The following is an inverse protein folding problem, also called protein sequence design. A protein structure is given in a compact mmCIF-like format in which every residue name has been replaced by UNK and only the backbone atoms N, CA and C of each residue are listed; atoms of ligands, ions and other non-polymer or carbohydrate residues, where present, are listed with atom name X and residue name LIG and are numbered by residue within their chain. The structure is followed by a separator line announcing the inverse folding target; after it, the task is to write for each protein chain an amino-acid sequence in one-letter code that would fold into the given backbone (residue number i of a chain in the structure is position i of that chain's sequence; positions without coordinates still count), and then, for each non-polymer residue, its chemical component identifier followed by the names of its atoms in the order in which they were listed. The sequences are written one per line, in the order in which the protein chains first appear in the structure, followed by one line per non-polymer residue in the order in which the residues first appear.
data_IF_387128770199
#
_entry.id   IF_387128770199
#
_cell.length_a   1.000
_cell.length_b   1.000
_cell.length_c   1.000
_cell.angle_alpha   90.00
_cell.angle_beta   90.00
_cell.angle_gamma   90.00
#
_symmetry.space_group_name_H-M   'P 1'
#
loop_
_entity.id
_entity.type
_entity.pdbx_description
1 polymer ?
#
# COMPACT_ATOMS: atom_id res chain seq x y z
N UNK A 1 47.98 -19.56 -12.12
CA UNK A 1 47.09 -18.14 -12.67
C UNK A 1 45.76 -18.39 -13.20
N UNK A 2 44.56 -18.26 -12.70
CA UNK A 2 43.47 -17.87 -13.66
C UNK A 2 43.75 -17.52 -15.03
N UNK A 3 43.38 -17.87 -15.69
CA UNK A 3 43.17 -17.59 -17.05
C UNK A 3 41.90 -16.47 -17.09
N UNK A 4 42.27 -15.21 -18.05
CA UNK A 4 40.82 -14.12 -18.23
C UNK A 4 40.08 -14.22 -18.36
N UNK A 5 39.89 -15.58 -19.03
CA UNK A 5 38.77 -16.54 -19.01
C UNK A 5 37.88 -17.10 -17.79
N UNK A 6 38.41 -17.54 -16.93
CA UNK A 6 37.71 -17.72 -15.59
C UNK A 6 37.45 -16.56 -14.50
N UNK A 7 38.20 -15.45 -14.86
CA UNK A 7 38.01 -14.11 -14.10
C UNK A 7 36.71 -13.45 -14.69
N UNK A 8 36.66 -13.70 -15.59
CA UNK A 8 35.16 -12.73 -16.49
C UNK A 8 33.92 -14.00 -16.25
N UNK A 9 34.20 -15.03 -16.13
CA UNK A 9 32.98 -15.89 -16.00
C UNK A 9 32.84 -15.72 -14.45
N UNK A 10 33.57 -15.42 -13.32
CA UNK A 10 33.08 -15.50 -12.29
C UNK A 10 32.88 -13.90 -11.50
N UNK A 11 33.37 -12.83 -12.63
CA UNK A 11 32.38 -11.76 -12.20
C UNK A 11 31.18 -11.84 -12.81
N UNK A 12 30.60 -12.25 -13.97
CA UNK A 12 29.00 -12.41 -14.31
C UNK A 12 28.24 -13.02 -13.42
N UNK A 13 28.85 -14.10 -12.97
CA UNK A 13 28.23 -15.20 -12.05
C UNK A 13 27.79 -13.92 -10.88
N UNK A 14 29.04 -13.45 -10.16
CA UNK A 14 28.62 -12.63 -9.13
C UNK A 14 27.69 -11.16 -9.45
N UNK A 15 27.55 -10.76 -10.40
CA UNK A 15 26.75 -9.49 -11.44
C UNK A 15 25.12 -10.60 -11.08
N UNK A 16 25.38 -11.11 -11.39
CA UNK A 16 24.16 -12.21 -12.00
C UNK A 16 23.64 -12.08 -10.57
N UNK A 17 23.99 -12.67 -9.62
CA UNK A 17 23.47 -12.49 -8.05
C UNK A 17 23.24 -11.40 -7.77
N UNK A 18 23.88 -10.53 -7.95
CA UNK A 18 23.28 -9.15 -7.16
C UNK A 18 22.37 -8.44 -8.00
N UNK A 19 22.34 -9.01 -9.47
CA UNK A 19 20.51 -8.79 -10.10
C UNK A 19 19.42 -9.19 -9.39
N UNK A 20 18.95 -10.44 -8.31
CA UNK A 20 18.00 -10.46 -7.22
C UNK A 20 17.65 -8.87 -6.48
N UNK A 21 19.27 -8.05 -6.46
CA UNK A 21 18.75 -7.25 -5.33
C UNK A 21 18.71 -5.48 -5.43
N UNK A 22 19.01 -5.86 -6.82
CA UNK A 22 19.22 -4.41 -7.66
C UNK A 22 17.37 -4.11 -8.05
N UNK A 23 16.69 -2.87 -7.17
CA UNK A 23 15.11 -2.80 -7.62
C UNK A 23 15.52 -2.22 -8.73
N UNK A 24 13.82 -2.42 -9.32
CA UNK A 24 13.83 -2.00 -10.77
C UNK A 24 14.32 -0.76 -11.83
N UNK A 25 14.18 -0.40 -11.09
CA UNK A 25 15.47 1.56 -11.58
C UNK A 25 16.77 1.51 -11.61
N UNK A 26 17.46 1.00 -10.57
CA UNK A 26 19.08 0.25 -11.01
C UNK A 26 19.45 -1.03 -11.97
N UNK A 27 17.98 -1.95 -11.99
CA UNK A 27 18.56 -3.16 -12.94
C UNK A 27 18.16 -2.32 -14.55
N UNK A 28 17.06 -1.44 -14.43
CA UNK A 28 17.29 -0.94 -16.08
C UNK A 28 18.32 0.03 -16.29
N UNK A 29 18.89 0.73 -15.08
CA UNK A 29 20.75 1.17 -15.31
C UNK A 29 21.53 0.33 -16.17
N UNK A 30 21.89 -0.69 -15.14
CA UNK A 30 22.60 -1.65 -15.30
C UNK A 30 22.32 -1.86 -16.81
N UNK A 31 21.69 -2.45 -17.06
CA UNK A 31 20.90 -3.34 -18.65
C UNK A 31 21.08 -2.24 -19.85
N UNK A 32 20.98 -0.95 -19.87
CA UNK A 32 21.54 0.21 -20.64
C UNK A 32 23.09 0.30 -20.50
N UNK A 33 23.39 0.36 -19.43
CA UNK A 33 24.94 0.33 -19.52
C UNK A 33 25.97 -0.62 -20.07
N UNK A 34 25.15 -1.84 -19.63
CA UNK A 34 26.03 -3.47 -20.18
C UNK A 34 25.52 -3.64 -22.22
N UNK A 35 24.63 -2.79 -22.35
CA UNK A 35 24.11 -2.64 -24.07
C UNK A 35 25.37 -1.36 -24.54
N UNK A 36 25.38 -0.66 -24.08
CA UNK A 36 26.24 0.53 -24.38
C UNK A 36 27.77 -0.05 -24.23
N UNK A 37 28.35 -0.62 -23.55
CA UNK A 37 29.19 -1.48 -23.57
C UNK A 37 29.77 -2.61 -24.60
N UNK A 38 28.63 -3.26 -24.42
CA UNK A 38 28.81 -3.99 -25.55
C UNK A 38 28.70 -4.02 -27.20
N UNK A 39 27.91 -2.86 -27.47
CA UNK A 39 27.99 -2.29 -28.54
C UNK A 39 29.47 -1.57 -28.75
N UNK A 40 29.89 -0.75 -28.11
CA UNK A 40 31.52 -0.10 -28.17
C UNK A 40 32.19 -1.40 -28.23
N UNK A 41 32.49 -2.67 -27.53
CA UNK A 41 33.25 -3.38 -27.32
C UNK A 41 33.58 -4.22 -28.86
N UNK A 42 31.77 -4.29 -29.50
CA UNK A 42 31.84 -4.49 -31.08
C UNK A 42 31.95 -3.61 -32.05
N UNK A 43 32.21 -2.59 -31.82
CA UNK A 43 32.47 -1.22 -32.48
C UNK A 43 33.98 -1.41 -32.14
N UNK A 44 35.01 -1.41 -31.48
CA UNK A 44 36.40 -1.32 -31.31
C UNK A 44 36.67 -2.48 -31.91
N UNK A 45 35.99 -3.47 -31.70
CA UNK A 45 36.67 -4.99 -32.46
C UNK A 45 36.88 -5.05 -33.94
N UNK A 46 35.50 -3.81 -34.87
CA UNK A 46 35.48 -3.82 -36.22
C UNK A 46 36.27 -2.93 -36.16
N UNK A 47 36.90 -1.50 -36.02
CA UNK A 47 37.99 -0.37 -36.08
C UNK A 47 39.69 -1.03 -36.39
N UNK A 48 39.77 -2.27 -35.50
CA UNK A 48 40.70 -2.85 -35.33
C UNK A 48 41.03 -4.02 -36.76
N UNK A 49 39.63 -4.52 -36.66
CA UNK A 49 39.21 -5.76 -38.17
C UNK A 49 39.71 -5.31 -39.19
N UNK A 50 40.11 -3.73 -39.49
CA UNK A 50 40.65 -3.04 -40.77
C UNK A 50 42.50 -3.28 -40.61
N UNK A 51 42.79 -3.56 -40.20
CA UNK A 51 44.62 -3.91 -39.93
C UNK A 51 44.83 -4.68 -40.67
N UNK A 52 46.24 -4.35 -42.05
CA UNK A 52 46.36 -5.68 -42.56
C UNK A 52 47.61 -6.23 -42.19
N UNK A 53 48.57 -7.17 -42.80
CA UNK A 53 49.79 -7.54 -42.38
C UNK A 53 49.94 -7.76 -41.25
N UNK A 54 51.74 -7.55 -40.55
CA UNK A 54 51.95 -8.06 -39.27
C UNK A 54 51.39 -6.93 -38.49
N UNK A 55 51.27 -5.88 -38.41
CA UNK A 55 50.00 -5.07 -37.80
C UNK A 55 48.40 -6.20 -37.47
N UNK A 56 48.49 -7.03 -38.09
CA UNK A 56 47.28 -7.69 -37.94
C UNK A 56 47.39 -8.69 -36.93
N UNK A 57 48.76 -9.55 -36.90
CA UNK A 57 48.67 -10.05 -35.94
C UNK A 57 48.81 -9.32 -34.65
N UNK A 58 49.42 -8.59 -34.38
CA UNK A 58 49.49 -7.85 -33.14
C UNK A 58 47.92 -7.75 -32.70
N UNK A 59 46.81 -7.77 -33.01
CA UNK A 59 45.67 -7.19 -32.65
C UNK A 59 44.69 -8.60 -32.58
N UNK A 60 44.57 -9.66 -33.25
CA UNK A 60 43.88 -10.80 -33.08
C UNK A 60 43.60 -10.90 -31.73
N UNK A 61 44.07 -11.29 -30.94
CA UNK A 61 44.31 -11.61 -29.54
C UNK A 61 43.11 -10.51 -29.27
N UNK A 62 43.12 -9.45 -28.87
CA UNK A 62 42.56 -8.15 -28.86
C UNK A 62 41.50 -7.99 -29.33
N UNK A 63 40.84 -8.62 -30.83
CA UNK A 63 39.84 -8.63 -31.59
C UNK A 63 38.69 -10.02 -31.09
N UNK A 64 39.16 -10.75 -30.44
CA UNK A 64 38.49 -12.33 -29.87
C UNK A 64 38.49 -11.55 -28.63
N UNK A 65 39.39 -11.40 -27.56
CA UNK A 65 38.35 -11.11 -26.76
C UNK A 65 37.58 -9.55 -26.28
N UNK A 66 37.59 -8.70 -27.24
CA UNK A 66 36.42 -7.59 -27.58
C UNK A 66 35.08 -8.26 -27.94
N UNK A 67 35.42 -9.29 -29.05
CA UNK A 67 33.98 -9.96 -29.47
C UNK A 67 33.01 -10.75 -28.31
N UNK A 68 34.18 -11.19 -27.58
CA UNK A 68 33.86 -12.13 -26.53
C UNK A 68 33.47 -11.61 -25.48
N UNK A 69 33.70 -10.11 -24.89
CA UNK A 69 33.40 -9.36 -23.83
C UNK A 69 32.22 -8.84 -24.17
N UNK A 70 32.25 -8.28 -25.69
CA UNK A 70 30.55 -8.19 -26.36
C UNK A 70 29.48 -8.80 -26.18
N UNK A 71 29.74 -10.16 -26.82
CA UNK A 71 28.77 -11.62 -26.60
C UNK A 71 28.35 -11.47 -24.92
N UNK A 72 29.39 -11.42 -24.24
CA UNK A 72 29.22 -12.10 -22.66
C UNK A 72 27.94 -10.72 -22.04
N UNK A 73 28.62 -9.11 -22.07
CA UNK A 73 27.94 -8.45 -21.80
C UNK A 73 26.64 -7.95 -22.61
N UNK A 74 26.06 -8.55 -23.71
CA UNK A 74 24.89 -9.02 -24.09
C UNK A 74 24.20 -9.78 -23.62
N UNK A 75 24.51 -10.72 -23.52
CA UNK A 75 24.18 -12.05 -22.26
C UNK A 75 23.64 -11.47 -20.89
N UNK A 76 24.62 -10.57 -20.59
CA UNK A 76 24.51 -9.97 -19.04
C UNK A 76 23.39 -9.12 -19.37
N UNK A 77 23.09 -8.42 -20.46
CA UNK A 77 22.22 -7.59 -20.07
C UNK A 77 20.61 -8.15 -20.45
N UNK A 78 20.56 -9.14 -21.21
CA UNK A 78 19.09 -10.28 -21.24
C UNK A 78 18.76 -10.85 -20.16
N UNK A 79 19.91 -11.46 -19.47
CA UNK A 79 19.22 -11.81 -17.91
C UNK A 79 19.46 -11.16 -16.66
N UNK A 80 19.49 -9.94 -17.23
CA UNK A 80 18.83 -8.74 -16.35
C UNK A 80 17.23 -8.02 -16.61
N UNK A 81 16.95 -8.13 -17.99
CA UNK A 81 15.82 -7.88 -18.55
C UNK A 81 14.78 -8.82 -17.86
N UNK A 82 15.23 -10.37 -18.10
CA UNK A 82 14.70 -11.38 -17.47
C UNK A 82 14.75 -10.93 -16.17
N UNK A 83 15.18 -11.25 -15.28
CA UNK A 83 15.18 -10.52 -13.78
C UNK A 83 14.73 -9.66 -13.41
N UNK A 84 14.40 -8.35 -14.07
CA UNK A 84 13.53 -6.69 -13.91
C UNK A 84 11.85 -7.62 -14.02
N UNK A 85 11.77 -8.43 -15.38
CA UNK A 85 10.13 -8.89 -15.45
C UNK A 85 9.69 -9.73 -14.51
N UNK A 86 10.43 -10.53 -14.35
CA UNK A 86 10.13 -11.58 -12.73
C UNK A 86 10.28 -10.58 -11.70
N UNK A 87 10.89 -9.67 -11.11
CA UNK A 87 10.85 -9.03 -9.60
C UNK A 87 9.46 -8.27 -10.10
N UNK A 88 9.22 -7.38 -10.91
CA UNK A 88 8.10 -6.81 -11.45
C UNK A 88 6.76 -8.01 -11.54
N UNK A 89 6.73 -8.99 -12.17
CA UNK A 89 5.86 -10.29 -11.85
C UNK A 89 5.69 -10.67 -9.91
N UNK A 90 6.79 -10.80 -9.71
CA UNK A 90 6.78 -11.04 -8.01
C UNK A 90 6.03 -10.22 -6.95
N UNK A 91 6.57 -8.97 -7.81
CA UNK A 91 5.95 -7.51 -6.87
C UNK A 91 3.86 -7.32 -7.29
N UNK A 92 4.09 -7.70 -8.21
CA UNK A 92 2.41 -7.70 -8.60
C UNK A 92 1.86 -8.56 -7.56
N UNK A 93 2.19 -9.63 -7.51
CA UNK A 93 1.58 -10.99 -7.31
C UNK A 93 1.59 -10.79 -5.82
N UNK A 94 2.00 -10.14 -5.13
CA UNK A 94 2.87 -9.91 -3.78
C UNK A 94 1.07 -8.82 -3.32
N UNK A 95 1.11 -8.11 -4.46
CA UNK A 95 0.61 -6.90 -4.15
C UNK A 95 -0.97 -7.37 -4.75
N UNK A 96 -1.19 -8.40 -4.90
CA UNK A 96 -2.48 -9.18 -5.56
C UNK A 96 -2.84 -9.94 -4.23
N UNK A 97 -1.63 -10.42 -3.63
CA UNK A 97 -2.22 -11.39 -2.09
C UNK A 97 -2.43 -10.66 -1.19
N UNK A 98 -1.62 -9.65 -1.00
CA UNK A 98 -1.82 -8.95 0.07
C UNK A 98 -3.25 -8.08 -0.12
N UNK A 99 -3.65 -7.83 -1.49
CA UNK A 99 -5.17 -6.94 -1.65
C UNK A 99 -6.58 -8.33 -1.24
N UNK A 100 -5.65 -9.56 -1.99
CA UNK A 100 -7.18 -10.94 -1.57
C UNK A 100 -7.11 -10.70 -0.38
N UNK A 101 -6.04 -10.89 0.46
CA UNK A 101 -5.93 -11.39 2.43
C UNK A 101 -6.73 -10.07 2.84
N UNK A 102 -6.66 -8.77 2.29
CA UNK A 102 -7.28 -7.74 2.73
C UNK A 102 -8.81 -7.99 2.44
N UNK A 103 -9.05 -8.17 1.13
CA UNK A 103 -10.84 -8.61 0.98
C UNK A 103 -11.41 -9.70 1.51
N UNK A 104 -10.62 -10.78 2.06
CA UNK A 104 -11.03 -11.82 2.60
C UNK A 104 -11.19 -10.99 4.04
N UNK A 105 -10.09 -10.18 5.09
CA UNK A 105 -10.62 -9.99 6.23
C UNK A 105 -11.86 -8.97 6.46
N UNK A 106 -11.92 -8.18 5.14
CA UNK A 106 -13.11 -7.38 5.25
C UNK A 106 -14.22 -8.05 5.36
N UNK A 107 -14.47 -9.42 4.31
CA UNK A 107 -15.49 -10.38 4.40
C UNK A 107 -15.65 -10.39 5.68
N UNK A 108 -15.04 -11.18 6.62
CA UNK A 108 -14.95 -11.90 8.08
C UNK A 108 -15.47 -10.56 8.78
N UNK A 109 -15.22 -9.79 8.37
CA UNK A 109 -16.02 -8.55 9.29
C UNK A 109 -17.34 -7.56 9.17
N UNK A 110 -17.18 -7.77 7.70
CA UNK A 110 -19.14 -7.48 7.48
C UNK A 110 -19.51 -8.72 7.64
N UNK A 111 -19.70 -10.33 7.66
CA UNK A 111 -20.15 -11.19 8.80
C UNK A 111 -20.29 -11.23 9.79
N UNK A 112 -19.27 -10.76 10.92
CA UNK A 112 -19.74 -10.25 12.19
C UNK A 112 -20.50 -9.32 12.62
N UNK A 113 -20.22 -8.35 11.65
CA UNK A 113 -20.89 -7.13 11.89
C UNK A 113 -22.39 -7.09 11.51
N UNK A 114 -22.73 -7.65 10.45
CA UNK A 114 -24.05 -7.92 9.77
C UNK A 114 -24.70 -9.12 9.37
N UNK A 115 -23.75 -10.22 10.12
CA UNK A 115 -24.20 -11.75 9.30
C UNK A 115 -23.98 -12.30 8.10
N UNK A 116 -23.60 -11.18 7.26
CA UNK A 116 -23.48 -11.66 5.87
C UNK A 116 -22.45 -10.98 5.45
N UNK A 117 -21.55 -11.51 4.24
CA UNK A 117 -20.46 -10.85 3.17
C UNK A 117 -20.96 -10.04 2.04
N UNK A 118 -22.53 -10.13 1.62
CA UNK A 118 -23.41 -9.76 0.47
C UNK A 118 -24.77 -8.83 1.17
N UNK A 119 -24.84 -8.34 1.85
CA UNK A 119 -26.10 -7.30 2.52
C UNK A 119 -26.93 -7.43 0.90
N UNK A 120 -26.52 -7.08 -0.29
CA UNK A 120 -27.94 -6.69 -1.05
C UNK A 120 -28.58 -8.11 -1.58
N UNK A 121 -27.84 -8.82 -0.89
CA UNK A 121 -28.39 -10.64 -1.81
C UNK A 121 -29.30 -10.93 -0.96
N UNK A 122 -29.83 -10.36 0.37
CA UNK A 122 -30.75 -10.78 1.29
C UNK A 122 -31.65 -10.28 1.01
N UNK A 123 -32.57 -11.10 0.98
CA UNK A 123 -33.86 -10.91 0.62
C UNK A 123 -34.86 -9.71 1.40
N UNK A 124 -35.56 -9.25 0.35
CA UNK A 124 -36.01 -8.19 0.68
C UNK A 124 -37.03 -7.96 1.73
N UNK A 125 -37.52 -9.43 2.68
CA UNK A 125 -37.96 -10.14 4.14
C UNK A 125 -37.14 -9.43 4.98
N UNK A 126 -35.61 -9.75 5.04
CA UNK A 126 -34.89 -9.31 5.91
C UNK A 126 -34.91 -7.27 5.89
N UNK A 127 -36.03 -6.41 6.14
CA UNK A 127 -35.52 -4.77 5.83
C UNK A 127 -34.18 -4.69 7.45
N UNK A 128 -34.14 -5.66 8.28
CA UNK A 128 -33.01 -5.56 9.30
C UNK A 128 -31.95 -4.90 9.17
N UNK A 129 -31.23 -5.85 7.96
CA UNK A 129 -30.04 -5.43 7.67
C UNK A 129 -29.66 -4.19 7.04
N UNK A 130 -30.13 -4.06 5.87
CA UNK A 130 -30.38 -2.58 5.22
C UNK A 130 -30.33 -1.86 6.06
N UNK A 131 -31.41 -1.38 7.18
CA UNK A 131 -31.74 -0.42 8.05
C UNK A 131 -30.43 -0.67 9.18
N UNK A 132 -30.05 -1.79 9.32
CA UNK A 132 -29.05 -1.37 10.36
C UNK A 132 -27.27 -0.86 9.46
N UNK A 133 -27.21 -1.34 8.18
CA UNK A 133 -25.78 -1.01 7.36
C UNK A 133 -26.40 0.30 7.25
N UNK A 134 -26.79 0.99 6.82
CA UNK A 134 -27.55 2.31 6.63
C UNK A 134 -27.70 3.16 7.75
N UNK A 135 -28.05 2.34 8.76
CA UNK A 135 -27.66 3.41 10.36
C UNK A 135 -26.83 3.59 10.98
N UNK A 136 -25.97 2.62 10.69
CA UNK A 136 -23.98 2.61 10.97
C UNK A 136 -23.67 3.46 10.36
N UNK A 137 -23.46 3.19 8.81
CA UNK A 137 -23.30 4.41 7.52
C UNK A 137 -23.28 5.78 8.12
N UNK A 138 -24.97 6.22 8.26
CA UNK A 138 -25.17 7.65 8.85
C UNK A 138 -24.53 7.95 10.04
N UNK A 139 -24.51 6.89 11.29
CA UNK A 139 -23.80 7.04 12.58
C UNK A 139 -22.37 6.98 12.39
N UNK A 140 -21.84 6.54 11.72
CA UNK A 140 -20.47 6.49 11.41
C UNK A 140 -20.21 7.83 10.96
N UNK A 141 -20.37 8.55 9.94
CA UNK A 141 -20.36 9.80 9.34
C UNK A 141 -20.58 11.30 10.42
N UNK A 142 -21.97 10.66 11.10
CA UNK A 142 -22.27 11.77 12.19
C UNK A 142 -20.99 12.02 13.24
N UNK A 143 -20.66 10.35 13.68
CA UNK A 143 -19.85 9.84 14.75
C UNK A 143 -18.21 10.80 14.56
N UNK A 144 -17.58 10.78 13.08
CA UNK A 144 -16.66 11.53 13.13
C UNK A 144 -16.33 12.61 12.95
N UNK A 145 -18.12 13.78 12.33
CA UNK A 145 -18.04 15.24 12.15
C UNK A 145 -18.00 15.65 13.54
N UNK A 146 -19.09 15.33 14.62
CA UNK A 146 -19.39 15.25 15.50
C UNK A 146 -19.83 14.67 16.36
N UNK A 147 -20.01 13.58 16.77
CA UNK A 147 -20.21 12.92 17.82
C UNK A 147 -18.98 12.66 18.37
N UNK A 148 -17.99 12.47 17.81
CA UNK A 148 -16.46 11.91 18.45
C UNK A 148 -16.24 13.03 19.54
N UNK A 149 -16.34 14.85 19.24
CA UNK A 149 -16.37 16.15 20.05
C UNK A 149 -17.29 15.88 21.02
N UNK A 150 -18.61 15.74 21.01
CA UNK A 150 -19.87 15.53 21.89
C UNK A 150 -19.13 14.46 23.07
N UNK A 151 -19.16 13.37 22.27
CA UNK A 151 -18.09 12.31 23.02
C UNK A 151 -17.28 12.19 24.18
N UNK A 152 -16.45 12.97 23.09
CA UNK A 152 -15.05 13.15 24.56
C UNK A 152 -15.15 13.85 25.56
N UNK A 153 -16.32 14.95 25.44
CA UNK A 153 -16.58 16.10 26.30
C UNK A 153 -17.09 15.00 27.93
N UNK A 154 -17.59 13.84 27.53
CA UNK A 154 -18.29 12.87 28.40
C UNK A 154 -17.04 12.36 29.35
N UNK A 155 -15.98 12.04 28.38
CA UNK A 155 -14.41 11.66 28.67
C UNK A 155 -13.86 12.59 29.79
N UNK A 156 -14.29 13.87 29.61
CA UNK A 156 -13.76 15.09 29.84
C UNK A 156 -12.12 15.15 29.54
N UNK A 157 -12.54 15.20 28.20
CA UNK A 157 -11.48 15.70 27.56
C UNK A 157 -12.25 16.92 26.34
N UNK A 158 -11.03 17.70 25.90
CA UNK A 158 -11.68 19.37 25.16
C UNK A 158 -11.82 18.47 24.12
N UNK A 159 -11.51 17.87 23.27
CA UNK A 159 -11.50 17.37 22.11
C UNK A 159 -11.46 16.34 21.72
N UNK A 160 -12.77 15.28 20.70
CA UNK A 160 -12.38 14.09 20.11
C UNK A 160 -11.76 13.83 19.09
N UNK A 161 -10.94 12.93 18.64
CA UNK A 161 -10.62 12.76 16.45
C UNK A 161 -10.78 10.87 16.68
N UNK A 162 -11.17 10.75 15.97
CA UNK A 162 -10.70 9.31 15.86
C UNK A 162 -9.58 8.65 15.00
N UNK A 163 -8.57 7.55 15.60
CA UNK A 163 -7.64 7.52 14.93
C UNK A 163 -7.21 7.56 14.17
N UNK A 164 -8.01 6.98 12.84
CA UNK A 164 -7.83 7.20 11.37
C UNK A 164 -8.91 7.54 10.33
N UNK A 165 -8.60 8.28 9.77
CA UNK A 165 -9.77 9.15 8.88
C UNK A 165 -10.40 8.45 7.51
N UNK A 166 -11.48 8.35 8.08
CA UNK A 166 -12.93 7.45 7.12
C UNK A 166 -13.24 8.67 6.17
N UNK A 167 -13.67 8.49 5.20
CA UNK A 167 -13.69 9.20 4.02
C UNK A 167 -15.57 9.30 4.34
N UNK A 168 -16.08 10.35 5.90
CA UNK A 168 -17.71 9.86 6.08
C UNK A 168 -18.58 10.95 5.08
N UNK A 169 -18.00 11.67 3.97
CA UNK A 169 -18.45 12.19 3.26
C UNK A 169 -18.78 11.23 1.86
N UNK A 170 -17.45 10.27 1.76
CA UNK A 170 -18.50 8.83 1.00
C UNK A 170 -19.13 7.75 1.70
N UNK A 171 -19.57 7.67 2.82
CA UNK A 171 -20.04 6.92 3.11
C UNK A 171 -21.57 7.54 3.53
N UNK A 172 -21.51 8.74 3.99
CA UNK A 172 -22.82 9.39 3.31
C UNK A 172 -23.24 9.66 2.27
N UNK A 173 -22.35 9.43 1.04
CA UNK A 173 -23.09 9.33 -0.47
C UNK A 173 -23.60 8.34 -0.91
N UNK A 174 -22.55 6.99 -0.40
CA UNK A 174 -23.07 6.14 -0.52
C UNK A 174 -24.94 5.38 0.04
N UNK A 175 -24.82 5.72 1.04
CA UNK A 175 -25.71 5.68 1.76
C UNK A 175 -27.17 6.34 1.35
N UNK A 176 -26.84 7.76 0.98
CA UNK A 176 -28.13 8.27 0.24
C UNK A 176 -28.60 7.78 -0.99
N UNK A 177 -27.66 7.17 -1.69
CA UNK A 177 -27.74 6.26 -3.19
C UNK A 177 -28.52 4.87 -3.10
N UNK A 178 -28.60 4.36 -1.37
CA UNK A 178 -28.92 2.86 -1.60
C UNK A 178 -27.81 2.10 -1.99
N UNK A 179 -26.50 2.16 -2.06
CA UNK A 179 -25.24 1.41 -2.39
C UNK A 179 -25.09 0.68 -1.30
N UNK A 180 -25.85 -0.27 -0.61
CA UNK A 180 -25.86 -1.20 0.76
C UNK A 180 -24.23 -1.93 1.17
N UNK A 181 -24.00 -2.42 -0.16
CA UNK A 181 -22.41 -3.45 -0.27
C UNK A 181 -21.37 -2.83 0.01
N UNK A 182 -21.22 -1.13 -0.66
CA UNK A 182 -20.43 -0.44 -0.47
C UNK A 182 -20.42 0.48 0.38
N UNK A 183 -21.47 0.73 1.73
CA UNK A 183 -21.72 1.02 2.95
C UNK A 183 -21.09 -0.09 4.03
N UNK A 184 -21.51 -0.77 3.31
CA UNK A 184 -20.81 -2.53 4.77
C UNK A 184 -19.38 -2.70 4.36
N UNK A 185 -19.02 -2.65 3.31
CA UNK A 185 -17.62 -2.72 2.88
C UNK A 185 -16.89 -1.89 3.92
N UNK A 186 -17.12 -0.23 3.62
CA UNK A 186 -16.61 1.11 4.39
C UNK A 186 -16.51 0.37 5.28
N UNK A 187 -17.64 0.30 5.72
CA UNK A 187 -18.11 0.38 7.49
C UNK A 187 -16.85 -0.75 8.27
N UNK A 188 -16.64 -1.90 7.29
CA UNK A 188 -15.66 -3.34 7.84
C UNK A 188 -14.71 -2.54 7.92
N UNK A 189 -13.83 -1.99 6.60
CA UNK A 189 -12.80 -1.54 6.74
C UNK A 189 -12.84 -0.38 7.74
N UNK A 190 -13.36 0.07 7.99
CA UNK A 190 -13.64 1.26 8.84
C UNK A 190 -13.25 0.51 10.95
N UNK A 191 -13.71 -0.47 10.59
CA UNK A 191 -13.58 -1.32 11.89
C UNK A 191 -12.51 -2.06 11.75
N UNK A 192 -11.52 -2.23 10.26
CA UNK A 192 -10.33 -3.33 10.61
C UNK A 192 -9.47 -2.27 10.88
N UNK A 193 -9.44 -0.80 10.26
CA UNK A 193 -8.49 -0.26 10.74
C UNK A 193 -8.10 1.22 11.98
N UNK A 194 -9.51 1.14 12.64
CA UNK A 194 -10.02 1.39 13.99
C UNK A 194 -9.34 0.98 15.03
N UNK A 195 -8.80 1.57 16.46
CA UNK A 195 -8.12 0.47 17.49
C UNK A 195 -9.87 0.43 18.20
N UNK A 196 -9.50 -0.50 19.07
CA UNK A 196 -10.81 -1.03 19.82
C UNK A 196 -11.27 -0.32 19.97
N UNK A 197 -10.46 0.45 21.83
CA UNK A 197 -10.56 1.05 22.24
C UNK A 197 -10.20 2.52 22.22
N UNK A 198 -10.66 3.70 22.34
CA UNK A 198 -10.00 4.56 22.67
C UNK A 198 -8.99 4.86 23.85
N UNK A 199 -8.38 6.25 23.70
CA UNK A 199 -7.54 6.87 25.02
C UNK A 199 -7.65 8.30 25.39
N UNK A 200 -7.16 8.95 26.32
CA UNK A 200 -7.48 10.17 26.30
C UNK A 200 -5.46 10.25 25.80
N UNK A 201 -5.30 11.49 25.83
CA UNK A 201 -4.04 12.21 25.56
C UNK A 201 -3.65 13.43 25.52
N UNK A 202 -3.03 13.55 26.54
CA UNK A 202 -2.63 15.05 26.54
C UNK A 202 -1.77 15.44 25.78
N UNK A 203 -2.23 16.40 25.17
CA UNK A 203 -1.03 17.73 23.93
C UNK A 203 -0.06 18.23 24.88
N UNK A 204 1.18 17.73 25.18
CA UNK A 204 1.82 18.44 25.65
C UNK A 204 2.41 20.61 25.52
N UNK A 205 1.91 20.13 23.74
CA UNK A 205 2.12 21.25 22.83
C UNK A 205 1.27 22.42 23.26
N UNK A 206 -0.40 22.24 23.38
CA UNK A 206 -1.20 23.14 23.34
C UNK A 206 -2.20 23.31 24.60
N UNK A 207 -0.87 23.85 25.53
CA UNK A 207 -1.71 24.61 26.92
C UNK A 207 -2.70 23.91 27.41
N UNK A 208 -2.62 22.57 27.77
CA UNK A 208 -3.09 21.63 28.78
C UNK A 208 -4.26 21.28 27.83
N UNK A 209 -4.87 21.16 26.72
CA UNK A 209 -5.86 20.62 26.23
C UNK A 209 -5.39 19.27 25.86
N UNK A 210 -6.37 18.49 26.46
CA UNK A 210 -6.70 16.88 26.57
C UNK A 210 -8.09 16.72 25.31
N UNK A 211 -6.90 15.48 24.49
CA UNK A 211 -7.53 15.10 23.44
C UNK A 211 -8.00 13.60 23.62
N UNK A 212 -9.35 12.99 23.24
CA UNK A 212 -9.25 11.76 23.20
C UNK A 212 -9.52 11.28 21.83
N UNK A 213 -8.89 10.38 21.77
CA UNK A 213 -8.83 9.24 20.60
C UNK A 213 -10.00 8.19 20.81
N UNK A 214 -10.83 8.32 19.73
CA UNK A 214 -11.95 7.08 20.10
C UNK A 214 -11.74 5.89 19.03
N UNK A 215 -12.11 5.01 19.99
CA UNK A 215 -11.72 3.54 19.17
C UNK A 215 -13.02 2.84 18.64
N UNK A 216 -13.78 2.00 17.97
CA UNK A 216 -14.32 1.37 17.48
C UNK A 216 -15.60 1.03 18.87
N UNK A 217 -15.18 0.45 20.41
CA UNK A 217 -15.92 0.31 21.11
C UNK A 217 -16.50 1.45 21.75
N UNK A 218 -16.11 2.72 21.33
CA UNK A 218 -16.13 4.21 21.86
C UNK A 218 -17.55 4.50 20.89
N UNK A 219 -17.26 4.47 19.52
CA UNK A 219 -18.38 4.75 18.61
C UNK A 219 -20.00 3.83 18.82
N UNK A 220 -19.74 2.73 19.02
CA UNK A 220 -21.12 1.58 19.55
C UNK A 220 -21.34 1.84 20.87
N UNK A 221 -20.55 2.63 21.78
CA UNK A 221 -21.02 3.33 23.05
C UNK A 221 -22.07 4.04 23.04
N UNK A 222 -21.38 5.44 21.81
CA UNK A 222 -22.01 6.68 21.79
C UNK A 222 -22.89 6.22 20.80
N UNK A 223 -22.80 5.50 19.75
CA UNK A 223 -24.33 4.87 19.75
C UNK A 223 -25.73 4.48 19.98
N UNK A 224 -25.31 3.77 21.31
CA UNK A 224 -26.38 3.48 22.30
C UNK A 224 -26.45 5.00 23.01
N UNK A 225 -25.94 5.59 23.25
CA UNK A 225 -26.16 6.52 24.65
C UNK A 225 -26.44 7.81 23.55
N UNK A 226 -26.07 8.31 22.28
CA UNK A 226 -26.05 9.29 21.34
C UNK A 226 -28.02 10.13 21.81
N UNK A 227 -28.68 9.65 21.99
CA UNK A 227 -30.17 10.32 22.41
C UNK A 227 -29.92 10.93 24.11
N UNK A 228 -29.06 10.62 24.95
CA UNK A 228 -28.79 11.03 25.91
C UNK A 228 -27.58 12.07 25.78
N UNK A 229 -26.57 11.94 25.16
CA UNK A 229 -25.45 12.57 24.86
C UNK A 229 -25.67 13.77 23.91
N UNK A 230 -26.53 14.18 23.15
CA UNK A 230 -27.33 15.34 22.34
C UNK A 230 -28.12 16.24 23.51
N UNK A 231 -28.83 15.65 24.64
CA UNK A 231 -29.54 15.84 25.35
C UNK A 231 -28.87 16.79 26.10
N UNK A 232 -27.49 16.24 26.58
CA UNK A 232 -27.04 16.86 27.68
C UNK A 232 -25.68 18.30 27.02
N UNK A 233 -25.55 17.83 25.46
CA UNK A 233 -25.12 18.77 24.89
C UNK A 233 -25.56 20.88 24.55
N UNK A 234 -27.04 19.69 24.21
CA UNK A 234 -27.96 20.84 24.30
C UNK A 234 -28.70 21.69 25.19
N UNK A 235 -28.80 21.33 26.59
CA UNK A 235 -28.56 21.88 27.36
C UNK A 235 -28.29 23.26 27.75
N UNK A 236 -29.13 24.18 27.65
CA UNK A 236 -28.38 25.14 28.46
C UNK A 236 -27.65 25.46 29.47
N UNK A 237 -26.69 26.07 29.70
CA UNK A 237 -25.76 25.68 30.32
C UNK A 237 -27.01 26.65 32.22
N UNK A 238 -26.78 25.71 33.12
CA UNK A 238 -27.14 25.90 34.04
C UNK A 238 -26.80 27.09 35.01
N UNK A 239 -25.62 27.44 35.06
CA UNK A 239 -24.86 28.64 35.67
C UNK A 239 -25.13 29.70 35.08
N UNK A 240 -25.69 29.68 33.88
CA UNK A 240 -25.75 31.11 32.68
C UNK A 240 -27.24 31.70 33.24
N UNK A 241 -28.21 31.24 34.18
CA UNK A 241 -29.70 31.74 34.75
C UNK A 241 -29.63 32.87 36.54
#
# INVERSE_FOLDING_TARGET
MATMKTRLEAIIAHWASLAQFYGGTNAKRYRTNLKRASTAARETAQLFSRFEGESRQLVDEDIETLHKASRLLGQLAEDFEVAQRRADHIKADKEAEAESKRQLKIRAVMMDLFGTDKPSMIQATDQSVEHIVFSMARDLAYFDRAGVDEYAKLKGCDRGLISDVYNARLLSFNADRGLIDECAQQIAESRLLSDTRGYAAANRDNCGQRWYFAGWDDFLDWRKIRGQVRAVCQAPDPEAL
#
